data_IF_306664987705
#
_entry.id   IF_306664987705
#
_cell.length_a   1.000
_cell.length_b   1.000
_cell.length_c   1.000
_cell.angle_alpha   90.00
_cell.angle_beta   90.00
_cell.angle_gamma   90.00
#
_symmetry.space_group_name_H-M   'P 1'
#
loop_
_entity.id
_entity.type
_entity.pdbx_description
1 polymer ?
#
# COMPACT_ATOMS: atom_id res chain seq x y z
N UNK A 1 23.37 13.21 27.39
CA UNK A 1 23.15 12.79 26.14
C UNK A 1 22.19 11.25 26.53
N UNK A 2 20.73 11.35 26.10
CA UNK A 2 20.16 10.25 26.97
C UNK A 2 20.16 9.37 25.78
N UNK A 3 20.72 8.26 26.12
CA UNK A 3 20.82 6.83 25.25
C UNK A 3 19.35 6.47 25.19
N UNK A 4 18.67 6.68 25.62
CA UNK A 4 17.21 6.65 25.39
C UNK A 4 16.50 6.67 23.90
N UNK A 5 16.03 5.40 23.20
CA UNK A 5 15.47 6.10 22.06
C UNK A 5 14.14 6.94 22.10
N UNK A 6 14.00 8.19 20.72
CA UNK A 6 13.18 8.81 20.50
C UNK A 6 11.73 7.82 20.44
N UNK A 7 10.82 8.78 20.56
CA UNK A 7 9.29 8.04 20.47
C UNK A 7 9.49 7.82 18.37
N UNK A 8 9.83 8.53 17.55
CA UNK A 8 10.50 8.39 16.35
C UNK A 8 10.98 6.91 15.91
N UNK A 9 11.98 6.71 16.79
CA UNK A 9 12.27 5.79 16.99
C UNK A 9 11.96 4.11 17.35
N UNK A 10 10.92 4.68 18.33
CA UNK A 10 10.22 3.20 18.69
C UNK A 10 8.87 3.39 17.94
N UNK A 11 8.47 4.21 17.42
CA UNK A 11 7.02 3.99 16.41
C UNK A 11 7.75 3.28 15.19
N UNK A 12 9.00 3.49 14.40
CA UNK A 12 9.92 2.97 13.62
C UNK A 12 10.34 1.53 13.91
N UNK A 13 10.56 1.02 15.18
CA UNK A 13 10.64 -0.36 16.16
C UNK A 13 9.55 -1.16 15.84
N UNK A 14 8.70 -0.67 16.30
CA UNK A 14 7.30 -0.95 16.24
C UNK A 14 6.35 -1.18 14.82
N UNK A 15 6.80 -0.56 13.75
CA UNK A 15 6.29 -0.76 12.95
C UNK A 15 7.31 -1.91 12.16
N UNK A 16 8.69 -2.35 12.00
CA UNK A 16 9.26 -3.11 11.61
C UNK A 16 8.88 -4.53 12.37
N UNK A 17 8.97 -4.37 13.63
CA UNK A 17 8.06 -5.79 14.58
C UNK A 17 6.86 -6.38 13.87
N UNK A 18 6.07 -5.07 13.78
CA UNK A 18 4.54 -5.69 12.85
C UNK A 18 4.91 -6.37 11.96
N UNK A 19 5.58 -5.78 10.75
CA UNK A 19 5.99 -5.85 9.18
C UNK A 19 6.59 -7.47 8.82
N UNK A 20 7.72 -7.45 10.14
CA UNK A 20 8.28 -8.94 10.09
C UNK A 20 7.14 -10.06 10.53
N UNK A 21 6.29 -9.67 11.99
CA UNK A 21 5.65 -10.91 11.87
C UNK A 21 4.87 -10.90 11.37
N UNK A 22 4.57 -10.35 10.31
CA UNK A 22 3.47 -10.14 9.75
C UNK A 22 3.82 -11.27 8.02
N UNK A 23 4.50 -10.51 7.53
CA UNK A 23 5.79 -12.02 6.94
C UNK A 23 6.17 -13.30 7.17
N UNK A 24 6.19 -13.13 8.39
CA UNK A 24 6.59 -14.40 9.32
C UNK A 24 5.64 -15.44 9.34
N UNK A 25 4.45 -14.59 9.84
CA UNK A 25 2.87 -15.49 9.91
C UNK A 25 2.55 -15.81 8.48
N UNK A 26 2.81 -15.20 7.46
CA UNK A 26 2.56 -15.88 6.04
C UNK A 26 3.59 -16.76 5.96
N UNK A 27 5.04 -16.97 5.93
CA UNK A 27 5.69 -17.28 5.67
C UNK A 27 5.24 -19.17 5.91
N UNK A 28 5.01 -19.11 7.31
CA UNK A 28 4.43 -20.11 8.11
C UNK A 28 3.33 -20.75 7.54
N UNK A 29 2.40 -20.07 7.19
CA UNK A 29 1.28 -20.71 6.45
C UNK A 29 1.27 -21.04 5.11
N UNK A 30 2.69 -20.25 4.38
CA UNK A 30 3.01 -20.44 3.04
C UNK A 30 3.38 -22.26 2.99
N UNK A 31 3.98 -22.39 3.96
CA UNK A 31 4.76 -24.31 3.87
C UNK A 31 4.11 -25.07 5.19
N UNK A 32 2.72 -24.58 5.64
CA UNK A 32 1.45 -25.70 6.21
C UNK A 32 1.64 -25.31 7.66
N UNK A 33 2.56 -24.45 8.35
CA UNK A 33 2.34 -24.55 9.32
C UNK A 33 1.44 -23.32 10.00
N UNK A 34 0.14 -23.55 10.40
CA UNK A 34 -0.60 -23.20 11.02
C UNK A 34 -1.35 -23.61 12.42
N UNK A 35 -1.68 -22.83 13.21
CA UNK A 35 -2.31 -22.79 14.66
C UNK A 35 -1.30 -22.19 15.59
N UNK A 36 -0.95 -22.80 16.47
CA UNK A 36 -0.23 -22.05 17.81
C UNK A 36 0.81 -21.10 16.84
N UNK A 37 1.90 -21.42 15.99
CA UNK A 37 3.15 -20.25 15.74
C UNK A 37 2.20 -19.47 14.71
N UNK A 38 1.80 -19.86 14.13
CA UNK A 38 1.12 -18.45 13.48
C UNK A 38 0.22 -17.35 14.42
N UNK A 39 -0.61 -17.63 15.51
CA UNK A 39 -1.05 -17.24 15.88
C UNK A 39 -0.10 -16.32 17.07
N UNK A 40 0.88 -17.14 17.78
CA UNK A 40 1.66 -16.48 18.45
C UNK A 40 2.35 -15.25 17.22
N UNK A 41 3.05 -15.26 15.42
CA UNK A 41 3.30 -14.52 15.40
C UNK A 41 2.29 -12.93 15.05
N UNK A 42 0.85 -13.66 15.18
CA UNK A 42 0.01 -12.39 14.80
C UNK A 42 0.16 -12.01 16.32
N UNK A 43 0.01 -12.19 17.53
CA UNK A 43 0.19 -11.59 18.63
C UNK A 43 1.19 -10.91 18.76
N UNK A 44 2.11 -11.20 18.20
CA UNK A 44 3.41 -9.95 18.27
C UNK A 44 3.22 -9.18 17.45
N UNK A 45 2.69 -9.13 16.22
CA UNK A 45 2.07 -8.16 15.46
C UNK A 45 0.88 -6.76 16.84
N UNK A 46 0.30 -7.88 17.13
CA UNK A 46 -0.80 -6.58 17.88
C UNK A 46 0.50 -6.35 19.42
N UNK A 47 1.17 -6.81 19.76
CA UNK A 47 2.09 -6.42 20.48
C UNK A 47 2.56 -4.77 19.99
N UNK A 48 3.55 -5.12 18.34
CA UNK A 48 4.12 -4.01 18.00
C UNK A 48 2.89 -2.85 17.95
N UNK A 49 1.83 -3.12 17.52
CA UNK A 49 1.15 -1.99 17.64
C UNK A 49 0.23 -1.12 19.01
N UNK A 50 0.77 -2.30 20.13
CA UNK A 50 0.42 -1.54 21.18
C UNK A 50 1.76 -0.71 22.21
N UNK A 51 2.98 -1.27 21.34
CA UNK A 51 4.28 -0.91 21.79
C UNK A 51 4.06 0.73 21.47
N UNK A 52 3.29 0.90 19.75
CA UNK A 52 3.46 2.41 19.45
C UNK A 52 2.23 3.17 20.43
N UNK A 53 1.64 2.39 21.60
CA UNK A 53 1.02 3.85 22.51
C UNK A 53 2.17 4.21 23.47
N UNK A 54 3.64 3.82 23.01
CA UNK A 54 4.84 4.39 24.14
C UNK A 54 4.87 5.77 23.57
N UNK A 55 4.54 5.65 22.37
CA UNK A 55 5.04 7.22 21.55
C UNK A 55 3.70 8.65 21.73
N UNK A 56 2.96 8.23 22.15
CA UNK A 56 1.61 9.06 22.65
C UNK A 56 2.11 10.55 22.65
N UNK A 57 3.33 10.57 23.17
CA UNK A 57 4.25 11.81 23.81
C UNK A 57 4.51 12.87 22.89
N UNK A 58 4.88 12.20 21.18
CA UNK A 58 4.80 12.74 20.20
C UNK A 58 3.81 12.89 19.23
N UNK A 59 3.25 13.64 19.01
CA UNK A 59 2.07 14.15 18.18
C UNK A 59 2.29 13.40 16.66
N UNK A 60 3.76 13.29 16.17
CA UNK A 60 3.72 12.95 14.67
C UNK A 60 3.33 11.20 15.00
N UNK A 61 3.33 11.02 15.96
CA UNK A 61 3.23 8.96 16.45
C UNK A 61 1.47 9.12 16.79
N UNK A 62 1.10 9.93 17.77
CA UNK A 62 0.14 9.73 18.54
C UNK A 62 -1.30 10.23 17.81
N UNK A 63 -1.11 10.94 16.33
CA UNK A 63 -2.20 11.30 15.64
C UNK A 63 -2.02 9.70 14.65
N UNK A 64 -1.39 9.35 14.23
CA UNK A 64 -1.38 7.98 13.28
C UNK A 64 -2.32 6.65 14.20
N UNK A 65 -1.92 6.83 15.53
CA UNK A 65 -2.12 5.64 16.32
C UNK A 65 -3.81 6.11 17.04
N UNK A 66 -3.56 7.30 17.02
CA UNK A 66 -5.11 7.58 17.50
C UNK A 66 -6.61 7.36 16.73
N UNK A 67 -6.17 7.98 15.53
CA UNK A 67 -6.76 7.40 14.20
C UNK A 67 -6.94 6.37 13.50
N UNK A 68 -5.87 5.14 13.99
CA UNK A 68 -6.07 3.54 13.91
C UNK A 68 -6.92 3.13 14.40
N UNK A 69 -6.96 3.68 15.97
CA UNK A 69 -7.58 3.17 16.79
C UNK A 69 -9.22 3.49 17.11
N UNK A 70 -9.21 4.56 16.37
CA UNK A 70 -10.49 4.88 15.95
C UNK A 70 -11.26 4.73 14.81
N UNK A 71 -10.16 4.38 13.83
CA UNK A 71 -11.06 3.89 12.95
C UNK A 71 -11.10 2.18 13.32
N UNK A 72 -10.48 1.26 14.26
CA UNK A 72 -10.61 -0.31 14.05
C UNK A 72 -11.80 0.07 15.28
N UNK A 73 -11.88 0.67 16.29
CA UNK A 73 -13.46 0.73 16.94
C UNK A 73 -14.72 0.89 16.04
N UNK A 74 -14.63 2.01 15.03
CA UNK A 74 -15.43 2.12 13.94
C UNK A 74 -16.02 0.92 13.40
N UNK A 75 -14.69 0.05 12.91
CA UNK A 75 -14.63 -0.75 12.08
C UNK A 75 -15.75 -2.38 13.28
N UNK A 76 -15.26 -2.41 14.10
CA UNK A 76 -15.86 -3.39 14.96
C UNK A 76 -17.20 -3.12 15.42
N UNK A 77 -17.60 -1.57 15.17
CA UNK A 77 -19.06 -1.72 15.66
C UNK A 77 -20.03 -1.60 14.21
N UNK A 78 -19.28 -1.78 12.87
CA UNK A 78 -20.01 -1.67 11.56
C UNK A 78 -20.31 -3.09 11.34
N UNK A 79 -21.34 -3.53 10.26
CA UNK A 79 -21.20 -4.26 9.94
C UNK A 79 -20.28 -4.47 8.29
N UNK A 80 -19.98 -5.68 7.99
CA UNK A 80 -19.41 -5.84 6.75
C UNK A 80 -19.76 -6.19 5.73
N UNK A 81 -20.95 -5.62 5.22
CA UNK A 81 -22.20 -5.50 4.18
C UNK A 81 -21.43 -5.29 2.53
N UNK A 82 -20.39 -4.56 2.51
CA UNK A 82 -19.88 -3.89 0.96
C UNK A 82 -19.57 -5.80 0.48
N UNK A 83 -19.12 -5.29 -0.60
CA UNK A 83 -19.36 -6.89 -1.53
C UNK A 83 -17.96 -7.60 -1.28
N UNK A 84 -16.74 -6.30 -1.53
CA UNK A 84 -15.56 -6.96 -1.74
C UNK A 84 -15.03 -7.34 -0.44
N UNK A 85 -15.34 -6.82 0.76
CA UNK A 85 -15.43 -7.50 2.30
C UNK A 85 -15.83 -8.73 2.32
N UNK A 86 -16.91 -9.04 1.93
CA UNK A 86 -17.75 -10.23 2.70
C UNK A 86 -17.33 -11.39 1.28
N UNK A 87 -17.44 -10.98 -0.34
CA UNK A 87 -17.48 -11.92 -1.36
C UNK A 87 -15.56 -11.92 -1.49
N UNK A 88 -14.31 -11.41 -0.85
CA UNK A 88 -13.06 -11.95 -1.36
C UNK A 88 -12.65 -11.55 0.24
N UNK A 89 -12.52 -10.66 0.90
CA UNK A 89 -11.50 -11.29 2.21
C UNK A 89 -12.11 -11.57 3.37
N UNK A 90 -13.33 -11.37 3.83
CA UNK A 90 -14.03 -12.58 4.85
C UNK A 90 -14.13 -13.54 4.61
N UNK A 91 -14.73 -13.72 3.07
CA UNK A 91 -15.05 -15.16 2.65
C UNK A 91 -13.52 -16.12 2.58
N UNK A 92 -12.74 -15.41 1.86
CA UNK A 92 -11.18 -16.26 2.37
C UNK A 92 -10.57 -16.38 3.70
N UNK A 93 -10.81 -15.58 4.29
CA UNK A 93 -10.61 -15.38 5.39
C UNK A 93 -11.25 -16.30 6.37
N UNK A 94 -12.84 -16.72 6.43
CA UNK A 94 -13.47 -17.97 6.70
C UNK A 94 -12.80 -19.23 6.46
N UNK A 95 -12.79 -19.78 5.08
CA UNK A 95 -12.67 -20.80 4.26
C UNK A 95 -10.76 -21.46 5.50
N UNK A 96 -10.09 -20.02 5.06
CA UNK A 96 -8.64 -20.54 5.74
C UNK A 96 -9.06 -20.67 7.37
N UNK A 97 -9.76 -19.76 7.84
CA UNK A 97 -9.86 -20.04 9.84
C UNK A 97 -10.38 -21.93 9.89
N UNK A 98 -11.48 -22.12 8.64
CA UNK A 98 -12.40 -23.57 8.90
C UNK A 98 -11.74 -24.61 8.40
N UNK A 99 -10.63 -24.42 7.12
CA UNK A 99 -9.98 -25.53 6.86
C UNK A 99 -8.71 -25.64 7.13
N UNK A 100 -8.12 -24.41 7.98
CA UNK A 100 -6.91 -24.54 8.51
C UNK A 100 -5.90 -24.18 7.51
N UNK A 101 -5.82 -23.91 6.64
CA UNK A 101 -4.64 -24.08 5.50
C UNK A 101 -5.02 -22.40 4.61
N UNK A 102 -3.73 -21.91 4.15
CA UNK A 102 -3.70 -21.23 3.40
C UNK A 102 -4.35 -21.27 1.80
N UNK A 103 -4.24 -22.68 1.34
CA UNK A 103 -4.31 -22.50 0.66
C UNK A 103 -6.24 -23.37 0.34
N UNK A 104 -7.34 -23.41 1.33
CA UNK A 104 -8.87 -23.23 0.95
C UNK A 104 -9.33 -22.28 -0.35
N UNK A 105 -8.53 -21.54 -0.77
CA UNK A 105 -9.14 -20.84 -1.80
C UNK A 105 -8.89 -20.99 -3.35
N UNK A 106 -7.87 -22.04 -3.23
CA UNK A 106 -7.02 -22.69 -4.59
C UNK A 106 -8.43 -23.85 -4.87
N UNK A 107 -9.33 -23.91 -4.73
CA UNK A 107 -10.41 -25.32 -5.22
C UNK A 107 -11.17 -24.74 -6.24
N UNK A 108 -11.16 -23.69 -6.69
CA UNK A 108 -12.02 -23.02 -7.32
C UNK A 108 -13.37 -22.44 -7.23
N UNK A 109 -13.50 -22.60 -5.74
CA UNK A 109 -14.91 -22.82 -5.12
C UNK A 109 -15.02 -21.00 -5.17
N UNK A 110 -16.30 -20.85 -5.71
CA UNK A 110 -16.94 -19.25 -5.89
C UNK A 110 -15.59 -18.60 -6.38
N UNK A 111 -15.30 -18.98 -7.89
CA UNK A 111 -14.57 -17.92 -9.13
C UNK A 111 -14.40 -16.58 -8.91
N UNK A 112 -15.45 -15.83 -8.93
CA UNK A 112 -15.69 -14.60 -8.50
C UNK A 112 -15.06 -13.63 -7.76
N UNK A 113 -15.14 -14.42 -6.17
CA UNK A 113 -13.94 -13.68 -5.40
C UNK A 113 -12.58 -14.24 -5.58
N UNK A 114 -12.14 -13.64 -6.54
CA UNK A 114 -10.26 -13.44 -6.97
C UNK A 114 -9.90 -14.57 -5.95
N UNK A 115 -9.69 -15.67 -6.03
CA UNK A 115 -8.93 -16.49 -5.88
C UNK A 115 -7.72 -16.75 -6.28
N UNK A 116 -7.09 -16.17 -6.62
CA UNK A 116 -5.99 -15.67 -7.21
C UNK A 116 -5.13 -14.87 -6.77
N UNK A 117 -6.06 -13.71 -5.57
CA UNK A 117 -5.55 -12.96 -4.87
C UNK A 117 -4.88 -13.01 -3.95
N UNK A 118 -3.92 -12.57 -3.50
CA UNK A 118 -2.68 -12.94 -2.45
C UNK A 118 -3.51 -13.21 -1.18
N UNK A 119 -2.95 -14.36 -0.22
CA UNK A 119 -4.09 -14.89 1.25
C UNK A 119 -3.51 -14.23 2.50
N UNK A 120 -2.47 -12.99 2.07
CA UNK A 120 -1.88 -12.76 3.51
C UNK A 120 -3.35 -11.38 4.32
N UNK A 121 -3.69 -11.35 3.66
CA UNK A 121 -4.76 -10.28 4.45
C UNK A 121 -5.78 -11.29 5.19
N UNK A 122 -6.54 -12.43 4.53
CA UNK A 122 -7.30 -13.02 4.46
C UNK A 122 -6.43 -14.14 5.72
N UNK A 123 -5.43 -14.54 5.55
CA UNK A 123 -4.45 -15.06 6.91
C UNK A 123 -4.61 -14.33 8.19
N UNK A 124 -4.60 -12.98 8.36
CA UNK A 124 -4.65 -12.15 9.20
C UNK A 124 -5.71 -12.10 10.19
N UNK A 125 -7.24 -12.37 8.94
CA UNK A 125 -8.33 -12.24 9.33
C UNK A 125 -8.54 -12.98 10.06
N UNK A 126 -8.24 -14.77 9.45
CA UNK A 126 -8.43 -15.65 10.16
C UNK A 126 -8.04 -15.75 11.16
N UNK A 127 -6.27 -15.27 11.51
CA UNK A 127 -5.30 -15.38 12.44
C UNK A 127 -6.54 -14.83 13.93
N UNK A 128 -6.66 -13.47 13.42
CA UNK A 128 -7.92 -12.59 14.72
C UNK A 128 -8.78 -13.37 14.58
N UNK A 129 -9.71 -14.40 14.22
CA UNK A 129 -10.87 -15.09 14.32
C UNK A 129 -10.51 -16.39 15.55
N UNK A 130 -9.29 -16.73 15.53
CA UNK A 130 -8.11 -18.36 15.71
C UNK A 130 -7.91 -17.71 17.04
N UNK A 131 -7.53 -16.35 17.16
CA UNK A 131 -7.05 -15.83 18.84
C UNK A 131 -8.10 -15.86 20.05
N UNK A 132 -9.46 -15.67 19.00
CA UNK A 132 -11.04 -15.40 19.77
C UNK A 132 -11.33 -17.09 19.83
N UNK A 133 -11.16 -18.30 19.54
CA UNK A 133 -11.42 -19.50 19.50
C UNK A 133 -12.56 -19.75 18.42
N UNK A 134 -13.26 -18.73 18.12
CA UNK A 134 -14.54 -18.44 16.80
C UNK A 134 -14.62 -17.74 15.80
N UNK A 135 -15.17 -18.06 14.84
CA UNK A 135 -15.53 -17.36 13.75
C UNK A 135 -16.39 -15.86 14.39
N UNK A 136 -16.07 -14.71 13.73
CA UNK A 136 -16.98 -13.41 13.35
C UNK A 136 -16.68 -12.50 12.56
N UNK A 137 -17.39 -11.84 11.77
CA UNK A 137 -16.66 -11.19 11.20
C UNK A 137 -16.44 -9.54 11.65
N UNK A 138 -16.75 -9.25 12.44
CA UNK A 138 -16.42 -8.22 13.17
C UNK A 138 -14.88 -7.94 13.27
N UNK A 139 -14.31 -8.60 14.35
CA UNK A 139 -12.62 -8.50 14.40
C UNK A 139 -12.06 -9.13 13.33
N UNK A 140 -12.43 -10.10 12.71
CA UNK A 140 -11.63 -10.34 11.03
C UNK A 140 -11.67 -8.93 10.25
N UNK A 141 -12.22 -8.37 10.25
CA UNK A 141 -12.68 -7.06 9.36
C UNK A 141 -11.97 -6.04 9.87
N UNK A 142 -11.90 -5.72 11.47
CA UNK A 142 -11.16 -4.49 11.84
C UNK A 142 -9.71 -4.76 12.11
N UNK A 143 -8.92 -6.06 11.35
CA UNK A 143 -7.35 -6.30 11.06
C UNK A 143 -7.26 -5.41 9.72
N UNK A 144 -8.29 -5.03 9.28
CA UNK A 144 -8.00 -4.16 7.74
C UNK A 144 -7.09 -2.73 8.28
N UNK A 145 -8.09 -2.02 8.83
CA UNK A 145 -7.97 -0.43 9.35
C UNK A 145 -6.49 -0.71 10.02
N UNK A 146 -5.90 -1.83 10.92
CA UNK A 146 -5.06 -1.80 11.86
C UNK A 146 -3.96 -1.93 11.03
N UNK A 147 -3.75 -2.14 9.62
CA UNK A 147 -2.64 -2.47 8.90
C UNK A 147 -2.33 -1.61 8.14
N UNK A 148 -2.83 -0.21 8.69
CA UNK A 148 -2.53 0.72 8.18
C UNK A 148 -1.38 1.44 9.13
N UNK A 149 -1.61 0.97 10.52
CA UNK A 149 -0.21 1.55 11.33
C UNK A 149 1.15 1.37 11.05
N UNK A 150 1.49 0.14 10.57
CA UNK A 150 2.65 0.36 10.13
C UNK A 150 3.58 1.19 8.68
N UNK A 151 2.77 1.49 7.85
CA UNK A 151 3.18 2.19 7.17
C UNK A 151 2.91 3.83 7.67
N UNK A 152 2.37 4.15 8.47
CA UNK A 152 2.18 5.81 9.01
C UNK A 152 3.03 5.43 9.92
N UNK A 153 3.70 4.72 10.71
CA UNK A 153 4.56 5.12 11.42
C UNK A 153 6.50 4.97 10.90
N UNK A 154 5.85 4.54 9.53
CA UNK A 154 7.20 4.82 9.15
C UNK A 154 7.67 5.83 8.42
N UNK A 155 6.59 6.76 8.05
CA UNK A 155 6.44 8.08 7.36
C UNK A 155 5.89 9.14 7.85
N UNK A 156 5.65 9.19 9.17
CA UNK A 156 4.93 9.92 9.64
C UNK A 156 5.92 11.05 10.46
N UNK A 157 7.08 9.83 11.47
CA UNK A 157 7.88 10.66 11.80
C UNK A 157 8.81 11.39 11.36
N UNK A 158 9.07 11.14 10.08
CA UNK A 158 10.11 11.98 8.87
C UNK A 158 9.27 12.87 8.20
N UNK A 159 8.06 13.63 8.71
CA UNK A 159 7.68 14.23 8.08
C UNK A 159 7.86 15.59 9.05
N UNK A 160 8.29 16.78 8.00
CA UNK A 160 8.76 17.83 9.00
C UNK A 160 8.36 18.45 9.95
N UNK A 161 6.81 18.35 10.29
CA UNK A 161 5.94 19.27 11.14
C UNK A 161 4.99 17.77 11.35
N UNK A 162 4.03 17.81 12.53
CA UNK A 162 2.62 17.29 13.37
C UNK A 162 1.63 17.72 12.00
N UNK A 163 1.66 18.85 11.63
CA UNK A 163 0.43 19.28 10.32
C UNK A 163 0.77 18.99 9.25
N UNK A 164 2.19 18.25 9.01
CA UNK A 164 2.21 17.48 7.80
C UNK A 164 1.23 15.94 8.13
N UNK A 165 1.59 15.54 9.05
CA UNK A 165 0.83 14.30 9.71
C UNK A 165 -0.73 14.49 9.36
N UNK A 166 -1.11 15.24 10.26
CA UNK A 166 -2.50 15.70 10.33
C UNK A 166 -3.06 15.56 8.88
N UNK A 167 -2.30 16.46 7.39
CA UNK A 167 -3.00 16.61 6.27
C UNK A 167 -2.89 15.14 5.49
N UNK A 168 -2.15 14.54 5.78
CA UNK A 168 -1.74 13.18 5.44
C UNK A 168 -3.01 12.62 5.74
N UNK A 169 -3.10 12.21 6.93
CA UNK A 169 -4.29 11.44 7.85
C UNK A 169 -5.83 12.18 7.55
N UNK A 170 -5.87 13.13 7.36
CA UNK A 170 -7.11 13.93 6.72
C UNK A 170 -7.36 13.36 4.78
N UNK A 171 -6.28 13.46 4.40
CA UNK A 171 -6.30 13.05 2.97
C UNK A 171 -6.66 11.32 3.05
N UNK A 172 -5.77 11.04 3.38
CA UNK A 172 -6.33 9.35 3.76
C UNK A 172 -7.79 9.08 4.52
N UNK A 173 -8.36 9.92 5.57
CA UNK A 173 -10.17 9.50 5.49
C UNK A 173 -10.84 10.49 4.73
N UNK A 174 -10.17 11.20 4.03
CA UNK A 174 -10.96 12.09 2.93
C UNK A 174 -10.99 10.76 1.55
N UNK A 175 -10.07 10.43 1.29
CA UNK A 175 -10.30 9.37 0.08
C UNK A 175 -10.37 8.39 0.32
N UNK A 176 -10.16 7.39 1.44
CA UNK A 176 -10.37 6.00 1.83
C UNK A 176 -11.97 6.30 2.53
N UNK A 177 -12.47 7.34 3.02
CA UNK A 177 -14.26 7.20 3.60
C UNK A 177 -14.28 6.21 4.15
N UNK A 178 -15.25 5.26 3.74
CA UNK A 178 -16.26 4.01 4.59
C UNK A 178 -15.74 2.72 3.87
N UNK A 179 -14.13 2.96 3.17
CA UNK A 179 -13.52 2.01 2.64
C UNK A 179 -12.38 1.45 3.60
N UNK A 180 -12.17 2.48 4.85
CA UNK A 180 -10.75 1.98 5.84
C UNK A 180 -11.56 1.68 6.92
N UNK A 181 -13.34 0.93 6.90
CA UNK A 181 -13.53 0.89 8.13
C UNK A 181 -14.12 -0.45 7.59
N UNK A 182 -14.72 -0.77 6.29
CA UNK A 182 -15.85 -1.68 5.61
C UNK A 182 -14.76 -2.95 5.07
N UNK A 183 -13.56 -2.88 5.62
CA UNK A 183 -12.45 -4.04 4.93
C UNK A 183 -11.78 -3.80 3.36
N UNK A 184 -12.17 -3.08 3.07
CA UNK A 184 -11.67 -2.67 1.77
C UNK A 184 -10.03 -2.66 1.95
N UNK A 185 -9.64 -3.35 0.76
CA UNK A 185 -7.76 -3.03 0.83
C UNK A 185 -7.32 -2.10 0.12
N UNK A 186 -8.03 -1.01 -0.88
CA UNK A 186 -7.07 -0.49 -1.91
C UNK A 186 -6.87 0.95 -1.54
N UNK A 187 -7.57 1.87 0.17
CA UNK A 187 -6.52 3.31 0.64
C UNK A 187 -5.18 2.20 1.04
N UNK A 188 -5.09 0.69 1.98
CA UNK A 188 -4.55 -0.03 2.22
C UNK A 188 -2.83 0.34 1.29
N UNK A 189 -3.56 -0.27 -0.24
CA UNK A 189 -2.58 -0.62 -1.10
C UNK A 189 -1.99 1.49 -1.59
N UNK A 190 -2.94 2.25 -1.31
CA UNK A 190 -2.54 3.61 -2.14
C UNK A 190 -1.59 3.93 -0.85
N UNK A 191 -1.75 3.64 0.84
CA UNK A 191 -0.73 4.14 1.77
C UNK A 191 0.92 3.58 1.58
N UNK A 192 0.54 1.91 1.46
CA UNK A 192 1.93 1.06 1.44
C UNK A 192 2.94 1.66 0.13
N UNK A 193 2.01 2.20 -1.29
CA UNK A 193 2.73 2.21 -2.50
C UNK A 193 3.24 3.80 -2.42
N UNK A 194 2.68 4.88 -1.39
CA UNK A 194 3.33 5.94 -0.96
C UNK A 194 4.40 5.88 0.07
N UNK A 195 3.99 5.19 1.12
CA UNK A 195 5.71 4.46 2.06
C UNK A 195 6.58 4.24 1.22
N UNK A 196 6.73 3.38 0.55
CA UNK A 196 7.81 2.62 -0.15
C UNK A 196 8.45 3.87 -1.58
N UNK A 197 7.28 4.64 -1.90
CA UNK A 197 8.24 5.47 -3.03
C UNK A 197 9.42 6.43 -1.85
N UNK A 198 8.50 6.87 -0.29
CA UNK A 198 8.84 7.49 0.48
C UNK A 198 10.46 7.26 0.82
N UNK A 199 10.26 5.49 1.11
CA UNK A 199 11.82 5.08 1.81
C UNK A 199 13.01 4.75 0.72
N UNK A 200 12.17 4.29 -0.58
CA UNK A 200 13.46 4.16 -2.21
C UNK A 200 13.92 5.65 -2.07
N UNK A 201 12.98 7.06 -2.25
CA UNK A 201 13.56 8.56 -2.22
C UNK A 201 14.85 8.50 -0.90
N UNK A 202 14.08 7.94 0.20
CA UNK A 202 15.49 7.91 1.15
C UNK A 202 16.74 7.46 1.16
N UNK A 203 16.57 6.40 0.65
CA UNK A 203 17.88 6.04 -0.20
C UNK A 203 18.84 6.52 -0.98
N UNK A 204 18.09 7.40 -1.75
CA UNK A 204 18.77 7.99 -2.85
C UNK A 204 20.36 8.70 -2.22
N UNK A 205 20.99 8.76 -3.06
CA UNK A 205 22.16 9.63 -2.99
C UNK A 205 22.74 9.75 -1.27
N UNK A 206 22.04 8.37 -0.52
CA UNK A 206 23.20 8.34 0.56
C UNK A 206 24.29 7.38 0.49
N UNK A 207 25.39 7.65 1.11
CA UNK A 207 26.40 6.10 1.37
C UNK A 207 25.60 5.53 1.74
N UNK A 208 25.33 3.92 1.48
CA UNK A 208 24.34 3.30 0.99
C UNK A 208 24.81 2.00 2.98
N UNK A 209 26.00 2.80 3.59
CA UNK A 209 26.65 2.00 4.49
C UNK A 209 25.42 2.46 5.40
N UNK A 210 24.95 3.96 5.85
CA UNK A 210 24.72 4.65 7.02
C UNK A 210 23.03 4.64 7.06
N UNK A 211 22.48 3.73 6.45
CA UNK A 211 21.32 3.53 6.20
C UNK A 211 20.16 2.39 5.93
N UNK A 212 21.18 1.49 6.69
CA UNK A 212 20.61 -0.31 6.29
C UNK A 212 18.76 -0.97 6.88
N UNK A 213 18.75 0.02 8.12
CA UNK A 213 17.32 -0.27 8.72
C UNK A 213 16.32 0.73 7.54
N UNK A 214 16.77 1.76 6.26
CA UNK A 214 15.51 1.90 5.48
C UNK A 214 15.65 0.88 4.51
N UNK A 215 16.54 0.14 4.20
CA UNK A 215 16.56 -0.89 2.82
C UNK A 215 15.56 -2.05 3.31
N UNK A 216 15.68 -2.30 4.65
CA UNK A 216 14.55 -3.75 5.02
C UNK A 216 13.71 -3.05 5.52
N UNK A 217 13.27 -2.14 5.53
CA UNK A 217 11.91 -1.23 5.84
C UNK A 217 11.11 -1.02 4.19
N UNK A 218 11.52 -0.83 3.24
CA UNK A 218 11.46 -0.65 1.60
C UNK A 218 11.23 -1.81 1.29
N UNK A 219 12.05 -3.54 1.60
CA UNK A 219 11.50 -4.46 1.45
C UNK A 219 10.55 -5.11 1.61
N UNK A 220 10.44 -5.02 3.30
CA UNK A 220 9.11 -5.05 4.00
C UNK A 220 7.82 -4.71 3.67
N UNK A 221 7.85 -2.86 3.21
CA UNK A 221 6.97 -2.81 2.59
C UNK A 221 6.37 -2.75 1.36
N UNK A 222 7.19 -3.10 0.35
CA UNK A 222 7.11 -4.10 -0.80
C UNK A 222 6.80 -5.21 -0.82
N UNK A 223 7.01 -5.95 -0.02
CA UNK A 223 6.57 -7.01 0.17
C UNK A 223 4.90 -7.32 0.80
N UNK A 224 4.98 -6.59 1.60
CA UNK A 224 3.39 -6.43 2.37
C UNK A 224 2.45 -6.13 0.92
N UNK A 225 2.99 -4.88 0.36
CA UNK A 225 2.52 -4.02 -0.75
C UNK A 225 1.77 -5.31 -1.50
N UNK A 226 2.88 -5.54 -2.10
CA UNK A 226 2.63 -7.35 -3.03
C UNK A 226 1.82 -7.96 -2.59
N UNK A 227 1.60 -8.42 -1.16
CA UNK A 227 0.53 -9.37 -0.86
C UNK A 227 -0.80 -8.76 -0.73
N UNK A 228 -0.85 -7.24 -0.53
CA UNK A 228 -2.17 -7.08 -0.38
C UNK A 228 -3.54 -7.17 -1.53
N UNK A 229 -3.10 -6.85 -2.38
CA UNK A 229 -3.84 -7.40 -3.56
C UNK A 229 -2.94 -7.64 -4.99
N UNK A 230 -3.36 -8.18 -6.54
CA UNK A 230 -2.66 -8.13 -7.34
C UNK A 230 -2.20 -7.10 -8.02
N UNK A 231 -2.53 -5.68 -7.98
CA UNK A 231 -2.04 -4.28 -8.45
C UNK A 231 -1.36 -3.74 -7.55
N UNK A 232 -0.49 -4.20 -6.28
CA UNK A 232 0.18 -4.35 -5.35
C UNK A 232 1.67 -4.01 -6.15
N UNK A 233 2.11 -5.46 -6.68
CA UNK A 233 2.86 -5.78 -7.58
C UNK A 233 3.16 -4.65 -8.42
N UNK A 234 2.22 -4.57 -9.04
CA UNK A 234 2.43 -3.52 -10.37
C UNK A 234 2.74 -2.13 -10.03
N UNK A 235 2.24 -1.95 -8.76
CA UNK A 235 2.28 -0.32 -8.16
C UNK A 235 3.69 -0.43 -7.50
N UNK A 236 3.93 -0.98 -6.86
CA UNK A 236 5.33 -1.48 -6.27
C UNK A 236 6.25 -1.02 -7.35
N UNK A 237 6.24 -2.05 -8.47
CA UNK A 237 7.12 -1.48 -9.50
C UNK A 237 7.15 -0.09 -10.13
N UNK A 238 6.33 0.37 -10.40
CA UNK A 238 6.25 1.61 -10.58
C UNK A 238 6.28 2.54 -9.93
N UNK A 239 6.26 2.61 -8.64
CA UNK A 239 7.05 3.45 -7.87
C UNK A 239 8.19 3.64 -7.04
N UNK A 240 9.03 2.18 -6.79
CA UNK A 240 10.12 1.81 -7.02
C UNK A 240 11.16 2.50 -8.12
N UNK A 241 10.33 1.73 -9.78
CA UNK A 241 11.21 1.83 -10.65
C UNK A 241 11.55 3.11 -10.84
N UNK A 242 10.34 4.19 -10.78
CA UNK A 242 10.25 5.97 -10.78
C UNK A 242 11.33 6.22 -9.99
N UNK A 243 11.66 6.24 -8.78
CA UNK A 243 12.51 6.27 -8.10
C UNK A 243 14.35 6.08 -8.65
N UNK A 244 14.20 5.09 -9.18
CA UNK A 244 15.57 4.21 -9.75
C UNK A 244 15.75 5.31 -11.19
N UNK A 245 14.75 5.29 -11.87
CA UNK A 245 14.79 6.22 -13.33
C UNK A 245 15.34 7.02 -13.28
N UNK A 246 14.77 8.28 -12.00
CA UNK A 246 14.91 9.57 -11.90
C UNK A 246 16.70 9.72 -11.11
N UNK A 247 16.82 8.64 -10.45
CA UNK A 247 18.48 8.44 -10.06
C UNK A 247 19.23 8.24 -11.03
N UNK A 248 18.92 7.24 -11.76
CA UNK A 248 19.55 6.99 -13.10
C UNK A 248 19.76 8.03 -14.61
N UNK A 249 18.81 8.93 -14.06
CA UNK A 249 18.83 10.15 -15.25
C UNK A 249 19.41 11.21 -14.71
N UNK A 250 19.29 11.94 -13.17
CA UNK A 250 20.14 12.62 -12.84
C UNK A 250 21.47 12.68 -12.00
N UNK A 251 21.27 11.62 -11.54
CA UNK A 251 22.50 10.89 -10.65
C UNK A 251 23.83 10.17 -11.26
N UNK A 252 23.36 9.73 -12.55
CA UNK A 252 23.84 8.45 -13.41
C UNK A 252 24.19 7.36 -12.42
N UNK A 253 23.11 6.84 -11.37
CA UNK A 253 23.81 6.10 -10.71
C UNK A 253 22.71 5.17 -10.55
N UNK A 254 22.84 4.01 -10.55
CA UNK A 254 21.49 2.78 -10.31
C UNK A 254 21.86 2.51 -8.89
N UNK A 255 20.92 2.34 -8.11
CA UNK A 255 20.76 1.99 -6.87
C UNK A 255 20.63 0.32 -6.97
N UNK A 256 21.68 0.02 -7.26
CA UNK A 256 21.28 -2.04 -7.07
C UNK A 256 20.62 -2.49 -5.97
N UNK A 257 21.29 -1.73 -4.70
CA UNK A 257 20.98 -2.40 -3.39
C UNK A 257 18.87 -2.18 -3.68
N UNK A 258 18.22 -1.18 -3.82
CA UNK A 258 17.27 -0.94 -3.62
C UNK A 258 16.21 -1.91 -4.76
N UNK A 259 16.95 -2.18 -5.79
CA UNK A 259 16.43 -3.42 -6.81
C UNK A 259 16.73 -4.62 -6.73
N UNK A 260 17.64 -4.86 -5.54
CA UNK A 260 17.81 -6.47 -4.87
C UNK A 260 16.76 -6.40 -3.49
N UNK A 261 16.56 -5.31 -2.94
CA UNK A 261 15.57 -5.51 -2.08
C UNK A 261 13.88 -5.30 -2.48
N UNK A 262 14.25 -4.81 -3.53
CA UNK A 262 12.75 -5.00 -4.20
C UNK A 262 12.31 -6.46 -5.05
N UNK A 263 13.56 -7.43 -5.69
CA UNK A 263 13.51 -8.42 -6.32
C UNK A 263 13.12 -9.22 -5.01
N UNK A 264 13.50 -9.50 -3.70
CA UNK A 264 13.41 -10.10 -2.68
C UNK A 264 12.49 -10.14 -2.10
N UNK A 265 11.78 -8.71 -2.49
CA UNK A 265 10.09 -8.57 -1.44
C UNK A 265 9.14 -9.43 -2.46
N UNK A 266 9.54 -9.85 -3.46
CA UNK A 266 8.44 -9.94 -4.12
C UNK A 266 8.57 -11.72 -4.68
N UNK A 267 9.47 -11.83 -3.63
CA UNK A 267 9.84 -13.91 -3.74
C UNK A 267 8.22 -14.27 -2.88
N UNK A 268 7.82 -13.27 -1.84
CA UNK A 268 6.26 -14.19 -0.90
C UNK A 268 5.70 -13.88 -2.28
N UNK A 269 5.20 -13.24 -2.80
CA UNK A 269 4.23 -13.21 -3.93
C UNK A 269 4.69 -13.71 -5.05
N UNK A 270 5.80 -14.21 -5.70
CA UNK A 270 6.52 -15.17 -6.51
C UNK A 270 5.82 -16.79 -6.10
N UNK A 271 6.23 -17.21 -5.00
CA UNK A 271 5.74 -18.27 -4.34
C UNK A 271 3.76 -18.40 -4.02
N UNK A 272 3.31 -17.45 -4.33
CA UNK A 272 1.72 -17.11 -3.89
C UNK A 272 1.49 -17.43 -5.35
N UNK A 273 2.07 -16.85 -6.69
CA UNK A 273 1.50 -16.87 -8.30
C UNK A 273 1.69 -18.44 -8.90
N UNK A 274 2.99 -19.09 -8.21
CA UNK A 274 3.06 -20.20 -8.57
C UNK A 274 2.67 -21.09 -7.71
N UNK A 275 1.79 -21.43 -7.18
CA UNK A 275 0.63 -22.19 -6.33
C UNK A 275 -0.66 -21.82 -7.24
N UNK A 276 -0.80 -20.79 -7.36
CA UNK A 276 -2.21 -20.47 -8.01
C UNK A 276 -2.26 -20.89 -9.14
N UNK A 277 -0.88 -20.81 -10.42
CA UNK A 277 -0.76 -21.49 -11.13
C UNK A 277 -0.54 -23.13 -11.49
N UNK A 278 -0.07 -23.50 -10.28
CA UNK A 278 -0.10 -25.06 -10.32
C UNK A 278 -1.61 -25.74 -10.09
N UNK A 279 -2.62 -24.96 -9.27
CA UNK A 279 -3.91 -24.91 -9.33
C UNK A 279 -4.94 -24.59 -9.99
N UNK A 280 -4.05 -24.36 -11.39
CA UNK A 280 -4.86 -23.66 -12.63
C UNK A 280 -6.13 -22.91 -12.54
N UNK A 281 -6.12 -21.62 -11.42
CA UNK A 281 -7.16 -21.13 -10.96
C UNK A 281 -6.49 -19.78 -12.14
N UNK A 282 -7.66 -19.65 -12.75
CA UNK A 282 -7.51 -18.49 -13.91
C UNK A 282 -7.87 -16.86 -12.97
N UNK A 283 -7.48 -15.90 -13.59
CA UNK A 283 -7.64 -14.60 -13.16
C UNK A 283 -9.04 -13.72 -14.21
N UNK A 284 -9.79 -13.71 -13.32
CA UNK A 284 -10.81 -13.77 -13.99
C UNK A 284 -11.27 -12.49 -14.53
N UNK A 285 -10.42 -10.98 -14.67
CA UNK A 285 -9.73 -10.02 -14.74
C UNK A 285 -9.39 -10.46 -16.54
N UNK A 286 -8.38 -11.39 -16.79
CA UNK A 286 -7.58 -11.51 -18.33
C UNK A 286 -8.65 -11.85 -19.09
N UNK A 287 -9.29 -11.70 -19.84
CA UNK A 287 -9.77 -11.83 -20.92
C UNK A 287 -9.13 -12.66 -22.31
N UNK A 288 -9.96 -13.85 -23.09
CA UNK A 288 -9.18 -14.60 -24.11
C UNK A 288 -8.95 -13.99 -25.17
N UNK A 289 -9.94 -12.42 -25.42
CA UNK A 289 -9.60 -11.67 -26.67
C UNK A 289 -8.90 -10.30 -26.63
N UNK A 290 -7.76 -10.10 -25.36
CA UNK A 290 -7.23 -9.29 -25.26
C UNK A 290 -7.07 -8.30 -26.60
N UNK A 291 -6.76 -8.38 -27.24
CA UNK A 291 -6.15 -7.52 -28.42
C UNK A 291 -7.55 -6.68 -29.08
N UNK A 292 -8.36 -7.89 -29.23
CA UNK A 292 -9.81 -7.50 -30.15
C UNK A 292 -10.48 -6.25 -29.29
N UNK A 293 -10.05 -6.55 -28.32
CA UNK A 293 -11.30 -5.39 -27.23
C UNK A 293 -9.82 -4.21 -26.86
N UNK A 294 -8.65 -4.01 -26.91
CA UNK A 294 -7.68 -3.40 -27.14
C UNK A 294 -7.75 -2.27 -28.39
N UNK A 295 -8.27 -3.07 -29.57
CA UNK A 295 -8.18 -2.72 -30.27
C UNK A 295 -9.78 -1.54 -31.32
N UNK A 296 -10.51 -2.36 -30.04
CA UNK A 296 -12.07 -1.34 -30.45
C UNK A 296 -12.12 -0.75 -29.29
N UNK A 297 -11.70 -0.78 -28.23
CA UNK A 297 -11.95 0.33 -27.48
C UNK A 297 -10.76 1.53 -27.56
N UNK A 298 -9.74 1.27 -28.09
CA UNK A 298 -9.17 2.56 -28.58
C UNK A 298 -9.32 2.99 -30.36
N UNK A 299 -10.46 2.70 -31.17
CA UNK A 299 -10.74 2.92 -32.33
C UNK A 299 -11.87 3.35 -32.57
N UNK A 300 -12.91 2.91 -32.18
CA UNK A 300 -14.13 2.43 -32.72
C UNK A 300 -15.42 2.59 -31.66
N UNK A 301 -15.29 2.57 -29.78
CA UNK A 301 -16.30 2.44 -29.03
C UNK A 301 -16.61 3.84 -28.44
N UNK A 302 -15.32 4.90 -28.65
CA UNK A 302 -14.98 5.71 -27.34
C UNK A 302 -14.61 5.40 -25.99
N UNK A 303 -14.11 3.75 -26.03
CA UNK A 303 -13.78 3.28 -24.47
C UNK A 303 -12.66 4.48 -24.14
N UNK A 304 -11.71 4.64 -24.95
CA UNK A 304 -10.31 5.57 -24.29
C UNK A 304 -10.92 6.91 -23.95
N UNK A 305 -11.56 7.20 -24.14
CA UNK A 305 -12.27 9.06 -24.06
C UNK A 305 -13.03 8.40 -22.24
N UNK A 306 -13.88 7.49 -22.44
CA UNK A 306 -15.00 7.22 -21.36
C UNK A 306 -13.84 6.88 -20.03
N UNK A 307 -12.44 6.31 -20.13
CA UNK A 307 -11.44 5.93 -19.37
C UNK A 307 -10.79 6.77 -19.09
N UNK A 308 -10.38 7.92 -19.79
CA UNK A 308 -9.43 9.11 -19.04
C UNK A 308 -10.40 9.86 -18.71
N UNK A 309 -11.61 10.02 -19.10
CA UNK A 309 -12.91 11.03 -18.65
C UNK A 309 -12.79 10.68 -16.86
N UNK A 310 -13.27 9.65 -16.60
CA UNK A 310 -13.12 8.80 -15.19
C UNK A 310 -12.17 8.11 -14.37
N UNK A 311 -11.01 8.23 -14.99
CA UNK A 311 -9.85 8.23 -14.17
C UNK A 311 -9.26 9.39 -13.78
N UNK A 312 -9.88 10.78 -14.59
CA UNK A 312 -8.56 12.13 -15.12
C UNK A 312 -9.75 13.52 -14.24
N UNK A 313 -11.00 13.37 -14.73
CA UNK A 313 -12.07 13.71 -14.44
C UNK A 313 -12.76 13.98 -12.94
N UNK A 314 -11.67 14.36 -11.60
CA UNK A 314 -12.72 14.09 -10.74
C UNK A 314 -11.90 15.37 -9.65
N UNK A 315 -12.12 15.92 -8.77
CA UNK A 315 -11.51 17.34 -8.06
C UNK A 315 -10.42 16.98 -7.77
N UNK A 316 -10.46 15.62 -6.36
CA UNK A 316 -9.07 15.03 -6.27
C UNK A 316 -8.33 14.91 -7.11
N UNK A 317 -8.29 14.39 -8.21
CA UNK A 317 -7.65 14.64 -8.83
C UNK A 317 -6.85 16.04 -9.71
N UNK A 318 -7.73 16.29 -10.53
CA UNK A 318 -8.26 18.34 -11.04
C UNK A 318 -6.93 19.06 -10.26
N UNK A 319 -7.41 19.22 -8.65
CA UNK A 319 -6.74 20.20 -8.25
C UNK A 319 -5.76 19.90 -7.91
N UNK A 320 -4.58 18.80 -7.51
CA UNK A 320 -3.22 18.51 -7.87
C UNK A 320 -2.52 18.57 -8.59
N UNK A 321 -3.35 18.28 -9.97
CA UNK A 321 -2.50 18.25 -11.66
C UNK A 321 -2.76 19.72 -11.78
N UNK A 322 -3.64 20.48 -11.32
CA UNK A 322 -3.65 21.95 -11.71
C UNK A 322 -2.54 22.90 -11.02
N UNK A 323 -2.26 22.56 -9.69
CA UNK A 323 -1.09 22.78 -8.86
C UNK A 323 0.46 22.38 -9.18
N UNK A 324 0.64 21.14 -9.86
CA UNK A 324 1.76 20.64 -10.34
C UNK A 324 1.78 21.71 -12.01
N UNK A 325 0.67 21.91 -12.65
CA UNK A 325 0.90 22.68 -13.94
C UNK A 325 1.27 23.78 -13.74
N UNK A 326 0.48 24.65 -12.71
CA UNK A 326 1.58 26.08 -12.51
C UNK A 326 2.22 26.04 -12.00
N UNK A 327 2.86 25.19 -11.01
CA UNK A 327 4.37 25.03 -10.58
C UNK A 327 5.30 23.60 -11.23
N UNK A 328 5.11 23.49 -12.77
CA UNK A 328 6.26 22.46 -13.12
C UNK A 328 7.31 22.83 -12.95
N UNK A 329 7.71 23.93 -13.11
CA UNK A 329 9.26 24.34 -13.16
C UNK A 329 10.26 23.76 -11.49
N UNK A 330 8.86 23.76 -10.46
CA UNK A 330 9.38 23.90 -9.38
C UNK A 330 9.81 22.28 -9.03
N UNK A 331 8.08 21.45 -9.77
CA UNK A 331 8.35 19.81 -9.81
C UNK A 331 9.59 19.47 -10.17
N UNK A 332 9.85 19.86 -11.51
CA UNK A 332 11.25 19.30 -12.18
C UNK A 332 12.22 19.81 -11.44
N UNK A 333 12.56 20.56 -10.55
CA UNK A 333 13.93 20.97 -9.98
C UNK A 333 13.68 19.64 -8.25
N UNK A 334 12.72 19.27 -7.90
CA UNK A 334 12.50 19.01 -6.94
C UNK A 334 12.12 17.01 -6.93
N UNK A 335 12.98 16.33 -6.65
CA UNK A 335 13.29 14.94 -6.81
C UNK A 335 12.34 14.27 -6.79
N UNK A 336 11.87 14.42 -5.30
CA UNK A 336 10.77 14.00 -4.53
C UNK A 336 9.38 13.89 -5.34
N UNK A 337 9.17 15.37 -5.93
CA UNK A 337 7.86 15.85 -6.34
C UNK A 337 8.11 14.88 -7.94
N UNK A 338 8.94 14.98 -8.69
CA UNK A 338 9.39 14.64 -9.89
C UNK A 338 8.55 13.27 -9.71
N UNK A 339 9.31 12.06 -9.05
CA UNK A 339 9.15 10.68 -8.75
C UNK A 339 7.70 10.54 -8.48
N UNK A 340 6.89 11.30 -7.44
CA UNK A 340 5.82 11.32 -7.27
C UNK A 340 5.31 11.04 -8.75
N UNK A 341 5.00 12.25 -9.45
CA UNK A 341 4.01 13.08 -10.43
C UNK A 341 4.57 11.18 -11.60
N UNK A 342 5.87 11.34 -11.80
CA UNK A 342 5.96 10.64 -12.98
C UNK A 342 5.38 8.81 -12.59
N UNK A 343 5.60 8.42 -11.12
CA UNK A 343 4.62 7.23 -10.51
C UNK A 343 3.25 7.34 -10.58
N UNK A 344 2.65 8.51 -10.29
CA UNK A 344 1.31 8.83 -10.76
C UNK A 344 0.89 8.56 -12.05
N UNK A 345 1.79 9.16 -12.79
CA UNK A 345 1.71 9.13 -14.58
C UNK A 345 1.97 7.59 -15.15
N UNK A 346 2.35 7.09 -14.51
CA UNK A 346 3.22 5.86 -15.07
C UNK A 346 2.12 4.49 -14.53
N UNK A 347 1.21 4.99 -13.26
CA UNK A 347 0.07 3.99 -12.41
C UNK A 347 -1.19 4.50 -13.33
N UNK A 348 -1.41 5.64 -13.76
CA UNK A 348 -2.62 6.20 -14.50
C UNK A 348 -2.51 5.17 -16.05
N UNK A 349 -1.23 4.81 -16.64
CA UNK A 349 -1.47 4.57 -17.54
C UNK A 349 -1.42 2.97 -17.38
N UNK A 350 -0.92 2.24 -16.38
CA UNK A 350 -1.14 1.01 -15.98
C UNK A 350 -3.06 0.63 -16.12
N UNK A 351 -3.47 1.48 -15.31
CA UNK A 351 -4.82 1.34 -15.06
C UNK A 351 -5.74 1.47 -16.46
N UNK A 352 -4.94 2.62 -17.57
CA UNK A 352 -5.85 2.98 -18.52
C UNK A 352 -5.51 1.39 -19.19
N UNK A 353 -4.63 0.95 -19.43
CA UNK A 353 -4.49 -0.41 -20.00
C UNK A 353 -5.23 -1.26 -19.18
N UNK A 354 -5.28 -1.78 -18.51
CA UNK A 354 -6.25 -2.47 -17.74
C UNK A 354 -7.55 -2.49 -18.18
N UNK A 355 -8.16 -1.12 -18.51
CA UNK A 355 -9.60 -0.68 -18.36
C UNK A 355 -9.46 -1.39 -20.05
N UNK A 356 -9.03 -1.24 -20.81
CA UNK A 356 -8.72 -1.22 -22.14
C UNK A 356 -8.81 -2.43 -22.54
N UNK A 357 -8.53 -3.69 -21.52
CA UNK A 357 -8.54 -4.98 -21.49
C UNK A 357 -9.25 -6.06 -21.09
N UNK A 358 -9.91 -4.63 -20.03
CA UNK A 358 -10.78 -5.51 -19.24
C UNK A 358 -12.05 -6.12 -19.90
N UNK A 359 -12.53 -7.95 -19.87
CA UNK A 359 -13.18 -8.51 -20.18
C UNK A 359 -14.94 -8.12 -19.72
N UNK A 360 -14.78 -6.90 -18.90
CA UNK A 360 -16.10 -6.93 -18.42
C UNK A 360 -16.78 -5.59 -19.00
N UNK A 361 -18.19 -5.28 -19.12
CA UNK A 361 -18.67 -4.07 -19.76
C UNK A 361 -18.01 -2.88 -18.90
N UNK A 362 -17.36 -2.42 -19.47
CA UNK A 362 -16.43 -0.58 -19.79
C UNK A 362 -17.11 -0.07 -18.75
N UNK A 363 -18.11 0.37 -18.73
CA UNK A 363 -19.40 1.42 -18.22
C UNK A 363 -19.63 0.64 -16.57
N UNK A 364 -20.14 -0.30 -16.21
CA UNK A 364 -19.90 -1.01 -14.98
C UNK A 364 -18.38 -1.19 -14.35
N UNK A 365 -17.47 -1.50 -15.04
CA UNK A 365 -16.09 -1.97 -14.19
C UNK A 365 -15.69 0.01 -13.77
N UNK A 366 -15.43 0.86 -14.86
CA UNK A 366 -15.45 2.14 -13.98
C UNK A 366 -16.61 2.26 -13.39
N UNK A 367 -17.26 2.50 -13.70
CA UNK A 367 -18.13 2.16 -12.13
C UNK A 367 -18.08 1.92 -10.95
N UNK A 368 -17.96 1.06 -11.13
CA UNK A 368 -17.58 0.17 -9.86
C UNK A 368 -16.40 0.28 -9.12
N UNK A 369 -15.32 0.56 -10.01
CA UNK A 369 -13.52 -0.07 -9.28
C UNK A 369 -13.10 1.48 -9.60
N UNK A 370 -13.58 2.06 -10.89
CA UNK A 370 -12.47 3.41 -10.86
C UNK A 370 -11.93 4.32 -9.88
N UNK A 371 -12.94 4.83 -8.75
CA UNK A 371 -12.91 5.58 -7.58
C UNK A 371 -11.85 5.27 -6.62
N UNK A 372 -11.80 3.56 -6.59
CA UNK A 372 -10.74 2.86 -5.55
C UNK A 372 -9.38 2.61 -6.34
N UNK A 373 -9.28 2.17 -6.82
CA UNK A 373 -8.03 1.74 -7.52
C UNK A 373 -7.19 3.14 -8.07
N UNK A 374 -7.50 4.39 -8.11
CA UNK A 374 -7.10 4.96 -8.49
C UNK A 374 -6.56 6.29 -6.93
N UNK A 375 -6.64 5.76 -6.05
CA UNK A 375 -6.74 6.35 -4.59
C UNK A 375 -5.14 6.10 -4.57
N UNK A 376 -3.95 5.46 -5.16
CA UNK A 376 -2.61 5.35 -4.94
C UNK A 376 -2.27 7.05 -5.94
N UNK A 377 -3.12 7.06 -7.02
CA UNK A 377 -2.97 8.49 -8.08
C UNK A 377 -2.53 9.36 -7.25
N UNK A 378 -4.18 9.72 -6.30
CA UNK A 378 -4.30 10.90 -5.91
C UNK A 378 -3.01 10.81 -4.89
N UNK A 379 -2.75 10.22 -3.99
CA UNK A 379 -2.11 10.11 -2.89
C UNK A 379 -0.54 11.14 -3.18
N UNK A 380 -0.42 10.00 -4.37
CA UNK A 380 0.65 10.63 -4.83
C UNK A 380 0.96 11.92 -5.86
N UNK A 381 0.09 11.94 -6.25
CA UNK A 381 -0.32 13.61 -7.16
C UNK A 381 -0.28 14.48 -5.50
N UNK A 382 -1.32 14.52 -4.43
CA UNK A 382 -1.27 15.23 -3.63
C UNK A 382 0.24 15.50 -2.99
N UNK A 383 1.29 14.31 -2.65
CA UNK A 383 2.54 14.31 -2.68
C UNK A 383 3.23 15.63 -3.16
N UNK A 384 3.48 15.12 -4.90
CA UNK A 384 4.02 16.00 -5.55
C UNK A 384 3.83 17.08 -5.65
N UNK A 385 2.62 17.82 -5.47
CA UNK A 385 1.89 19.02 -5.06
C UNK A 385 2.35 19.39 -4.29
N UNK A 386 2.10 18.98 -3.07
CA UNK A 386 2.31 19.39 -1.71
C UNK A 386 4.00 19.67 -1.46
N UNK A 387 5.13 18.64 -2.01
CA UNK A 387 6.57 19.32 -2.46
C UNK A 387 6.33 20.20 -3.03
N UNK A 388 5.75 20.65 -4.52
CA UNK A 388 6.31 21.64 -4.99
C UNK A 388 5.70 23.00 -4.64
N UNK A 389 4.58 22.60 -3.43
CA UNK A 389 4.25 23.94 -3.40
C UNK A 389 5.14 24.81 -2.23
N UNK A 390 5.96 23.74 -1.48
CA UNK A 390 6.92 23.93 -0.15
C UNK A 390 8.01 25.06 -0.68
N UNK A 391 7.95 26.28 0.03
CA UNK A 391 9.36 27.12 0.57
C UNK A 391 10.29 25.91 1.20
N UNK A 392 11.76 25.68 0.70
CA UNK A 392 12.51 25.61 1.67
C UNK A 392 12.64 26.94 2.32
N UNK A 393 12.54 26.68 3.71
CA UNK A 393 13.16 27.91 4.60
C UNK A 393 14.76 28.22 3.76
N UNK A 394 14.96 29.84 3.26
CA UNK A 394 16.28 30.21 3.30
C UNK A 394 17.06 30.04 4.46
N UNK A 395 18.25 28.88 3.91
CA UNK A 395 19.21 28.55 4.82
C UNK A 395 19.20 28.93 6.23
N UNK A 396 18.69 27.65 7.06
CA UNK A 396 19.73 28.50 8.88
C UNK A 396 21.04 28.43 8.26
N UNK A 397 21.47 29.83 9.12
CA UNK A 397 22.78 29.81 8.51
C UNK A 397 23.72 28.85 8.73
N UNK A 398 24.57 29.01 7.79
CA UNK A 398 25.78 28.25 7.84
C UNK A 398 26.86 28.26 9.25
N UNK A 399 26.44 27.06 10.34
CA UNK A 399 27.34 27.02 11.12
C UNK A 399 28.67 27.48 10.79
N UNK A 400 29.46 28.65 12.00
CA UNK A 400 31.13 28.47 11.24
C UNK A 400 31.70 27.79 11.52
N UNK A 401 32.07 27.33 10.38
CA UNK A 401 33.38 26.26 10.46
C UNK A 401 34.38 26.65 11.54
N UNK A 402 34.48 25.14 12.40
CA UNK A 402 35.38 25.59 13.85
C UNK A 402 36.76 25.32 12.73
N UNK A 403 37.01 26.45 12.93
CA UNK A 403 38.88 26.45 12.60
C UNK A 403 39.47 25.83 13.82
#
# INVERSE_FOLDING_TARGET
MSFLPTAADRGRRAALVMLVSLLLCYGLAAVGVMGWPMLALFAVFLAGAALSLLGLRELRVAIPVLVVLALVGISLGSPGDAWDPRSIWLFHAKRIYLDGTLYAQLDDYAPWSHNDYPALVPLLMAAAAGLLGHWNELLPKAVAPLLLLPALLLIAPGLRSRWWVALLVLLLLRVGREMLVNGYMDTLVALYALTALVLAMRLRGTDDSRRPGDIVALALVVAVLSLLKNEGAVLAAVVVGSGVLEGALRERRLCWRVLLAFVVALLPLLAWKTSVAAAHISNDLAGSDLQSQLLVRLTTDGGSAMILKRLLLDEWMLAPLLVLAVLWRRVLQRPLAAVALLAALGYIAVLFLVYLSTPQDLAWHLQTSAVRVRQPVVLLLFLAATVAVWRADPAAPATPDPR
#
